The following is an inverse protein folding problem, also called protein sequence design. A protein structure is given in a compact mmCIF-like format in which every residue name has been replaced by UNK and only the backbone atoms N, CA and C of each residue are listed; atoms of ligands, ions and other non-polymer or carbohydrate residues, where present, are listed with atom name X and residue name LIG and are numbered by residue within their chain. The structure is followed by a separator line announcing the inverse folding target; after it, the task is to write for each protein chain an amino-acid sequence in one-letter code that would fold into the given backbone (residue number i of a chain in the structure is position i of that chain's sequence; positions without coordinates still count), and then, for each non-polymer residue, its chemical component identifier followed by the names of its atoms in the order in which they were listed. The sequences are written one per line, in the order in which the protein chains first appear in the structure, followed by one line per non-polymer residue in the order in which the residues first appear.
data_IF_681351291784
#
_entry.id   IF_681351291784
#
_cell.length_a   1.000
_cell.length_b   1.000
_cell.length_c   1.000
_cell.angle_alpha   90.00
_cell.angle_beta   90.00
_cell.angle_gamma   90.00
#
_symmetry.space_group_name_H-M   'P 1'
#
loop_
_entity.id
_entity.type
_entity.pdbx_description
1 polymer ?
#
# COMPACT_ATOMS: atom_id res chain seq x y z
N UNK A 1 -12.53 -3.52 -14.67
CA UNK A 1 -10.69 -3.32 -14.83
C UNK A 1 -10.30 -4.35 -15.83
N UNK A 2 -10.29 -3.95 -17.39
CA UNK A 2 -9.83 -4.35 -18.37
C UNK A 2 -8.40 -3.60 -18.34
N UNK A 3 -8.47 -2.51 -18.00
CA UNK A 3 -6.97 -2.28 -17.66
C UNK A 3 -6.48 -1.21 -16.58
N UNK A 4 -5.16 -1.07 -16.86
CA UNK A 4 -4.67 -0.78 -15.56
C UNK A 4 -5.20 0.87 -14.72
N UNK A 5 -5.59 1.56 -16.10
CA UNK A 5 -6.06 2.67 -15.64
C UNK A 5 -7.57 2.69 -15.33
N UNK A 6 -7.81 2.10 -15.68
CA UNK A 6 -9.99 1.74 -15.14
C UNK A 6 -9.75 1.28 -13.38
N UNK A 7 -8.73 0.21 -13.41
CA UNK A 7 -8.36 0.13 -11.94
C UNK A 7 -8.24 1.02 -10.66
N UNK A 8 -7.52 1.90 -11.59
CA UNK A 8 -6.77 3.34 -10.81
C UNK A 8 -8.02 4.31 -10.92
N UNK A 9 -8.92 4.27 -11.36
CA UNK A 9 -9.85 4.69 -11.08
C UNK A 9 -11.34 4.51 -10.32
N UNK A 10 -11.12 2.70 -10.64
CA UNK A 10 -11.99 1.99 -9.74
C UNK A 10 -11.59 2.24 -7.84
N UNK A 11 -10.40 2.27 -8.01
CA UNK A 11 -9.62 2.41 -6.66
C UNK A 11 -10.19 3.90 -6.32
N UNK A 12 -9.95 4.60 -7.23
CA UNK A 12 -10.32 6.18 -6.30
C UNK A 12 -11.33 6.66 -5.86
N UNK A 13 -12.54 5.80 -6.33
CA UNK A 13 -13.95 6.08 -5.39
C UNK A 13 -13.82 4.74 -4.59
N UNK A 14 -13.48 3.83 -4.06
CA UNK A 14 -13.48 2.84 -2.92
C UNK A 14 -12.51 3.31 -1.99
N UNK A 15 -13.36 2.85 -0.67
CA UNK A 15 -12.88 2.54 0.91
C UNK A 15 -12.18 0.75 1.33
N UNK A 16 -10.84 0.88 0.97
CA UNK A 16 -10.60 -0.44 1.50
C UNK A 16 -10.71 -1.08 3.27
N UNK A 17 -11.20 -0.20 4.07
CA UNK A 17 -11.74 -0.53 5.14
C UNK A 17 -12.36 -1.16 5.18
N UNK A 18 -13.47 -1.46 4.20
CA UNK A 18 -14.60 -2.14 4.04
C UNK A 18 -14.68 -3.90 3.84
N UNK A 19 -13.26 -3.99 3.07
CA UNK A 19 -13.01 -4.99 2.71
C UNK A 19 -11.52 -5.60 3.73
N UNK A 20 -10.71 -4.78 3.99
CA UNK A 20 -9.39 -5.08 4.73
C UNK A 20 -10.12 -5.51 6.53
N UNK A 21 -9.31 -5.97 7.28
CA UNK A 21 -10.02 -6.20 8.58
C UNK A 21 -8.81 -5.20 9.15
N UNK A 22 -8.70 -4.70 10.22
CA UNK A 22 -8.11 -4.16 11.23
C UNK A 22 -7.90 -4.35 12.65
N UNK A 23 -6.97 -3.89 13.05
CA UNK A 23 -6.35 -4.46 14.05
C UNK A 23 -7.62 -3.71 15.35
N UNK A 24 -7.95 -2.49 15.18
CA UNK A 24 -9.49 -2.31 15.95
C UNK A 24 -10.38 -3.41 16.25
N UNK A 25 -10.57 -3.99 14.74
CA UNK A 25 -11.74 -5.26 14.52
C UNK A 25 -11.20 -6.09 15.19
N UNK A 26 -9.99 -6.20 15.33
CA UNK A 26 -10.16 -7.71 16.31
C UNK A 26 -9.86 -7.01 17.68
N UNK A 27 -9.30 -6.41 18.55
CA UNK A 27 -8.96 -5.61 19.51
C UNK A 27 -9.60 -4.99 20.50
N UNK A 28 -10.55 -3.94 19.64
CA UNK A 28 -11.50 -2.86 20.08
C UNK A 28 -10.22 -1.98 20.02
N UNK A 29 -9.66 -1.57 20.15
CA UNK A 29 -8.49 -0.72 20.54
C UNK A 29 -7.34 -0.65 19.93
N UNK A 30 -6.83 0.08 20.27
CA UNK A 30 -4.61 -0.02 19.67
C UNK A 30 -4.47 -0.98 20.68
N UNK A 31 -3.68 -1.75 19.77
CA UNK A 31 -2.54 -3.04 20.55
C UNK A 31 -1.18 -2.34 20.76
N UNK A 32 -1.68 -1.88 22.11
CA UNK A 32 -0.24 -1.30 23.29
C UNK A 32 0.99 -1.99 22.91
N UNK A 33 0.68 -3.66 23.28
CA UNK A 33 1.95 -4.17 23.07
C UNK A 33 2.76 -4.48 22.15
N UNK A 34 2.33 -4.10 20.96
CA UNK A 34 3.53 -3.89 19.75
C UNK A 34 3.23 -2.77 19.07
N UNK A 35 2.35 -1.54 19.61
CA UNK A 35 2.24 -0.37 19.19
C UNK A 35 1.45 -0.11 18.06
N UNK A 36 0.67 -1.37 17.41
CA UNK A 36 -0.21 -1.38 17.18
C UNK A 36 -1.62 0.12 16.93
N UNK A 37 -1.53 0.81 16.08
CA UNK A 37 -2.73 1.52 15.95
C UNK A 37 -4.21 0.71 15.59
N UNK A 38 -5.38 1.05 15.70
CA UNK A 38 -6.11 0.31 15.56
C UNK A 38 -6.82 0.77 14.27
N UNK A 39 -6.57 1.41 13.52
CA UNK A 39 -6.22 1.78 11.74
C UNK A 39 -5.51 0.73 10.94
N UNK A 40 -4.66 0.17 11.83
CA UNK A 40 -3.84 -0.74 10.75
C UNK A 40 -4.29 -1.88 10.79
N UNK A 41 -3.88 -2.08 8.92
CA UNK A 41 -4.66 -3.45 8.39
C UNK A 41 -3.90 -4.66 9.26
N UNK A 42 -4.72 -5.26 9.61
CA UNK A 42 -4.31 -6.64 10.65
C UNK A 42 -4.27 -7.81 9.40
N UNK A 43 -5.22 -8.06 8.38
CA UNK A 43 -5.31 -8.70 7.55
C UNK A 43 -5.77 -8.16 6.20
N UNK A 44 -5.45 -8.19 4.85
CA UNK A 44 -5.45 -7.24 4.15
C UNK A 44 -6.66 -8.55 3.52
N UNK A 45 -8.08 -8.20 2.72
CA UNK A 45 -9.53 -9.10 2.24
C UNK A 45 -9.97 -9.94 3.71
N UNK A 46 -9.49 -9.67 4.77
CA UNK A 46 -9.84 -10.52 5.96
C UNK A 46 -11.71 -10.21 6.34
N UNK A 47 -12.21 -8.91 6.41
CA UNK A 47 -13.48 -8.74 6.20
C UNK A 47 -14.16 -9.81 5.10
N UNK A 48 -13.80 -10.36 4.29
CA UNK A 48 -14.56 -10.97 3.05
C UNK A 48 -15.18 -11.92 3.29
N UNK A 49 -14.38 -12.61 4.54
CA UNK A 49 -14.45 -13.89 5.42
C UNK A 49 -16.10 -14.01 5.71
N UNK A 50 -16.37 -12.85 6.19
CA UNK A 50 -17.91 -12.82 6.99
C UNK A 50 -19.22 -12.57 5.49
N UNK A 51 -19.85 -13.82 5.29
CA UNK A 51 -20.54 -13.02 4.43
C UNK A 51 -21.44 -12.41 4.09
N UNK A 52 -21.80 -11.47 5.17
CA UNK A 52 -22.71 -10.31 5.29
C UNK A 52 -22.04 -9.28 5.01
N UNK A 53 -20.80 -9.23 5.25
CA UNK A 53 -19.59 -8.02 5.01
C UNK A 53 -19.32 -8.20 3.31
N UNK A 54 -18.86 -9.29 2.92
CA UNK A 54 -18.62 -10.01 1.54
C UNK A 54 -19.78 -9.40 0.57
N UNK A 55 -21.11 -9.54 1.03
CA UNK A 55 -22.26 -9.38 0.45
C UNK A 55 -22.61 -7.32 0.30
N UNK A 56 -21.77 -6.94 1.31
CA UNK A 56 -21.84 -5.34 0.39
C UNK A 56 -21.02 -4.19 0.48
N UNK A 57 -19.91 -5.58 -0.01
CA UNK A 57 -18.63 -5.22 -0.56
C UNK A 57 -18.99 -4.42 -2.07
N UNK A 58 -18.66 -3.15 -2.32
CA UNK A 58 -18.34 -2.70 -3.86
C UNK A 58 -17.22 -3.35 -4.85
N UNK A 59 -17.43 -3.04 -5.95
CA UNK A 59 -16.16 -3.46 -6.70
C UNK A 59 -14.70 -2.34 -6.65
N UNK A 60 -15.31 -1.10 -6.34
CA UNK A 60 -14.36 -0.03 -6.34
C UNK A 60 -13.90 -0.28 -4.72
N UNK A 61 -14.69 -0.55 -3.99
CA UNK A 61 -13.93 -0.86 -2.57
C UNK A 61 -12.63 -2.26 -2.81
N UNK A 62 -13.08 -3.07 -3.75
CA UNK A 62 -12.10 -4.38 -3.94
C UNK A 62 -10.96 -3.80 -4.48
N UNK A 63 -10.96 -2.51 -5.63
CA UNK A 63 -9.77 -2.37 -6.49
C UNK A 63 -9.08 -1.54 -5.13
N UNK A 64 -9.57 -0.60 -4.17
CA UNK A 64 -8.53 0.27 -3.42
C UNK A 64 -7.86 -1.03 -2.72
N UNK A 65 -8.52 -1.98 -2.16
CA UNK A 65 -8.11 -3.13 -1.06
C UNK A 65 -6.80 -3.40 -2.06
N UNK A 66 -6.56 -3.90 -3.18
CA UNK A 66 -6.07 -4.89 -3.77
C UNK A 66 -4.70 -3.81 -3.88
N UNK A 67 -4.83 -2.54 -4.33
CA UNK A 67 -4.03 -1.74 -4.32
C UNK A 67 -3.48 -1.35 -3.46
N UNK A 68 -3.99 -0.75 -1.89
CA UNK A 68 -3.52 -1.22 -0.95
C UNK A 68 -2.40 -1.89 -0.35
N UNK A 69 -3.11 -3.60 -0.75
CA UNK A 69 -2.14 -4.87 -0.11
C UNK A 69 -0.98 -4.51 -0.50
N UNK A 70 -0.53 -4.67 -2.50
CA UNK A 70 0.00 -4.64 -3.03
C UNK A 70 1.05 -3.33 -2.51
N UNK A 71 0.58 -2.60 -2.35
CA UNK A 71 1.47 -1.11 -1.82
C UNK A 71 2.11 -1.19 -0.45
N UNK A 72 1.41 -1.50 0.17
CA UNK A 72 1.92 -2.41 2.09
C UNK A 72 3.07 -3.19 1.74
N UNK A 73 2.72 -4.19 1.46
CA UNK A 73 3.72 -5.23 0.60
C UNK A 73 4.75 -5.22 0.23
N UNK A 74 5.22 -4.28 -0.86
CA UNK A 74 6.03 -3.85 -1.37
C UNK A 74 7.47 -2.62 -0.08
N UNK A 75 6.23 -2.11 0.24
CA UNK A 75 6.81 -0.99 0.74
C UNK A 75 7.26 -1.71 2.56
N UNK A 76 6.96 -2.81 2.76
CA UNK A 76 7.39 -4.10 4.16
C UNK A 76 8.48 -4.51 3.79
N UNK A 77 8.52 -4.68 2.45
CA UNK A 77 9.66 -5.77 1.74
C UNK A 77 10.93 -4.68 1.75
N UNK A 78 11.15 -3.56 0.97
CA UNK A 78 11.59 -2.20 0.73
C UNK A 78 12.39 -1.77 2.26
N UNK A 79 11.68 -1.71 2.92
CA UNK A 79 11.98 -1.33 4.59
C UNK A 79 12.79 -2.41 4.94
N UNK A 80 12.51 -3.74 5.13
CA UNK A 80 13.33 -4.62 5.80
C UNK A 80 14.77 -4.68 5.17
N UNK A 81 14.55 -4.86 4.01
CA UNK A 81 16.00 -4.40 3.17
C UNK A 81 16.50 -3.60 3.33
N UNK A 82 15.88 -2.41 3.60
CA UNK A 82 16.71 -0.93 3.68
C UNK A 82 17.20 -0.83 5.21
N UNK A 83 16.41 -1.68 6.43
CA UNK A 83 17.08 -1.85 7.52
C UNK A 83 18.35 -2.79 7.96
N UNK A 84 17.96 -3.83 6.92
CA UNK A 84 19.30 -5.00 7.17
C UNK A 84 20.41 -4.29 6.26
N UNK A 85 20.62 -3.36 5.53
CA UNK A 85 21.50 -2.89 4.18
C UNK A 85 21.93 -1.40 5.28
N UNK A 86 21.51 -0.61 6.46
CA UNK A 86 21.33 0.25 7.09
C UNK A 86 21.46 1.71 5.51
N UNK A 87 20.80 1.00 4.76
CA UNK A 87 19.96 2.64 4.32
C UNK A 87 19.05 3.20 4.71
N UNK A 88 18.48 4.32 4.07
CA UNK A 88 17.34 5.70 5.28
C UNK A 88 16.49 5.82 3.81
N UNK A 89 17.05 5.80 2.58
CA UNK A 89 16.33 6.54 1.63
C UNK A 89 16.34 5.34 0.52
N UNK A 90 15.19 5.12 0.21
CA UNK A 90 14.36 4.08 -0.40
C UNK A 90 13.86 4.73 -1.98
N UNK A 91 14.28 4.58 -2.99
CA UNK A 91 13.86 5.44 -4.43
C UNK A 91 12.82 4.35 -4.69
N UNK A 92 11.82 4.56 -5.34
CA UNK A 92 10.41 3.46 -5.65
C UNK A 92 10.40 3.55 -6.84
N UNK A 93 10.64 2.80 -8.61
CA UNK A 93 10.91 3.16 -9.68
C UNK A 93 9.96 2.08 -10.43
N UNK A 94 9.53 2.26 -11.88
CA UNK A 94 8.61 1.49 -12.20
C UNK A 94 6.96 2.04 -12.68
N UNK A 95 6.31 0.82 -13.12
CA UNK A 95 5.41 1.46 -14.12
C UNK A 95 3.93 1.66 -13.56
N UNK A 96 4.00 0.39 -12.39
CA UNK A 96 2.55 0.30 -10.90
C UNK A 96 2.73 1.63 -10.81
N UNK A 97 3.92 2.95 -10.25
CA UNK A 97 3.56 4.26 -9.99
C UNK A 97 2.72 5.66 -10.34
N UNK A 98 2.83 4.29 -12.16
CA UNK A 98 2.75 5.50 -12.91
C UNK A 98 1.11 6.07 -13.02
N UNK A 99 0.66 7.39 -12.92
CA UNK A 99 -0.34 8.17 -12.44
C UNK A 99 -0.93 7.71 -11.43
N UNK A 100 0.11 6.53 -10.50
CA UNK A 100 -0.86 5.93 -8.96
C UNK A 100 -0.76 6.72 -7.97
N UNK A 101 -1.27 7.82 -7.76
CA UNK A 101 -0.52 8.88 -6.45
C UNK A 101 -1.22 7.80 -5.51
N UNK A 102 -2.12 7.13 -5.46
CA UNK A 102 -2.97 6.25 -4.39
C UNK A 102 -1.52 5.60 -3.65
N UNK A 103 -0.80 4.90 -4.95
CA UNK A 103 0.39 3.97 -4.47
C UNK A 103 0.66 4.52 -3.58
N UNK A 104 1.51 5.63 -4.64
CA UNK A 104 2.56 6.88 -3.84
C UNK A 104 2.81 7.34 -2.40
N UNK A 105 1.32 7.73 -2.36
CA UNK A 105 1.15 8.33 -1.21
C UNK A 105 0.43 7.38 0.18
N UNK A 106 0.59 5.51 -0.17
CA UNK A 106 0.09 4.92 0.69
C UNK A 106 1.52 3.90 0.81
N UNK A 107 2.51 4.05 -0.01
CA UNK A 107 4.12 3.66 0.03
C UNK A 107 5.01 4.68 1.18
N UNK A 108 4.30 5.86 0.56
CA UNK A 108 5.45 6.59 1.22
C UNK A 108 4.65 7.07 2.70
N UNK A 109 3.66 6.81 3.05
CA UNK A 109 3.31 6.61 4.31
C UNK A 109 3.52 5.47 5.49
N UNK A 110 3.73 4.23 4.85
CA UNK A 110 3.94 2.96 5.11
C UNK A 110 5.27 2.79 5.64
N UNK A 111 6.51 3.42 4.42
CA UNK A 111 7.81 3.66 5.01
C UNK A 111 7.72 4.57 6.14
N UNK A 112 7.34 5.85 6.26
CA UNK A 112 7.50 7.06 7.25
C UNK A 112 6.84 6.21 8.73
N UNK A 113 5.45 5.40 8.59
CA UNK A 113 5.13 5.05 9.85
C UNK A 113 6.12 3.74 10.45
N UNK A 114 6.47 2.66 9.52
CA UNK A 114 7.19 1.54 10.15
C UNK A 114 8.20 2.46 10.40
N UNK A 115 9.19 2.90 9.99
CA UNK A 115 10.55 3.77 10.27
C UNK A 115 10.50 4.49 11.46
N UNK A 116 9.52 4.90 11.97
CA UNK A 116 9.46 5.70 13.03
C UNK A 116 9.92 7.58 12.53
N UNK A 117 9.47 7.59 11.25
CA UNK A 117 10.01 8.73 10.59
C UNK A 117 11.43 8.82 9.96
N UNK A 118 12.76 8.21 10.48
CA UNK A 118 13.73 8.02 9.99
C UNK A 118 13.70 7.15 8.31
N UNK A 119 13.25 6.68 7.76
CA UNK A 119 13.24 6.77 6.18
C UNK A 119 12.40 7.78 5.71
N UNK A 120 12.45 7.57 4.30
CA UNK A 120 12.17 8.36 3.13
C UNK A 120 12.15 8.00 1.70
N UNK A 121 10.49 7.58 1.53
CA UNK A 121 10.59 7.19 -0.11
C UNK A 121 10.34 8.25 -1.08
N UNK A 122 11.67 7.85 -2.09
CA UNK A 122 11.49 9.10 -2.87
C UNK A 122 10.71 8.54 -4.23
N UNK A 123 9.95 9.38 -5.44
CA UNK A 123 9.47 8.95 -6.45
C UNK A 123 9.96 9.66 -7.81
N UNK A 124 10.18 9.69 -8.77
CA UNK A 124 10.97 9.85 -10.12
C UNK A 124 9.81 10.02 -10.86
N UNK A 125 9.90 11.30 -11.55
CA UNK A 125 9.09 11.93 -12.58
C UNK A 125 8.74 10.88 -14.03
N UNK A 126 9.83 9.88 -14.42
CA UNK A 126 10.15 8.87 -15.33
C UNK A 126 10.84 7.97 -14.74
N UNK A 127 9.68 7.20 -13.72
CA UNK A 127 10.18 6.17 -13.13
C UNK A 127 9.78 4.68 -13.96
N UNK A 128 9.47 5.08 -15.23
CA UNK A 128 8.92 3.28 -16.24
C UNK A 128 10.38 3.82 -17.00
N UNK A 129 11.13 4.45 -17.16
CA UNK A 129 12.00 4.70 -18.17
C UNK A 129 13.75 4.37 -17.66
N UNK A 130 13.70 4.23 -16.59
CA UNK A 130 15.32 4.60 -15.87
C UNK A 130 16.00 2.95 -16.55
N UNK A 131 15.62 1.92 -17.01
CA UNK A 131 16.23 0.94 -17.74
C UNK A 131 16.58 1.18 -19.08
N UNK A 132 15.22 1.94 -19.75
CA UNK A 132 15.34 2.22 -21.37
C UNK A 132 16.81 3.09 -21.51
N UNK A 133 16.61 4.49 -20.43
CA UNK A 133 17.84 5.70 -20.51
C UNK A 133 19.04 4.74 -20.30
N UNK A 134 19.14 3.84 -19.62
CA UNK A 134 20.41 2.56 -19.15
C UNK A 134 21.28 2.17 -20.22
N UNK A 135 20.27 1.48 -20.82
CA UNK A 135 20.68 0.83 -22.18
C UNK A 135 21.00 1.46 -23.34
N UNK A 136 20.19 2.90 -23.58
CA UNK A 136 21.07 4.06 -24.22
C UNK A 136 22.54 4.56 -24.14
N UNK A 137 22.40 4.84 -22.81
CA UNK A 137 24.32 5.03 -21.85
C UNK A 137 25.23 3.99 -22.43
#
# INVERSE_FOLDING_TARGET
ATSHAELLELAAKGNAQTVDKLVGDIYGDDYKGLGLSADTVASSFGNLVNPELRASVRREDLAAALIQMIAWNIAQIARLVAQQEGVKTIVFTGSFMHKNDLAQRKLASSIRYWSNLDSVALFMRHEGYVGAVGALA
#
